data_IF_121165587183
#
_entry.id   IF_121165587183
#
_cell.length_a   1.000
_cell.length_b   1.000
_cell.length_c   1.000
_cell.angle_alpha   90.00
_cell.angle_beta   90.00
_cell.angle_gamma   90.00
#
_symmetry.space_group_name_H-M   'P 1'
#
loop_
_entity.id
_entity.type
_entity.pdbx_description
1 polymer ?
#
# COMPACT_ATOMS: atom_id res chain seq x y z
N UNK A 1 -5.83 -67.00 -53.30
CA UNK A 1 -5.78 -65.65 -53.53
C UNK A 1 -6.48 -65.15 -52.19
N UNK A 2 -6.20 -64.63 -51.16
CA UNK A 2 -7.21 -63.79 -50.48
C UNK A 2 -6.65 -63.99 -48.75
N UNK A 3 -5.52 -62.47 -48.77
CA UNK A 3 -4.91 -62.49 -47.19
C UNK A 3 -5.80 -61.56 -46.54
N UNK A 4 -6.44 -62.20 -45.08
CA UNK A 4 -6.56 -61.54 -44.25
C UNK A 4 -5.51 -61.52 -42.76
N UNK A 5 -4.47 -60.39 -42.57
CA UNK A 5 -4.27 -59.56 -41.68
C UNK A 5 -5.24 -59.64 -40.49
N UNK A 6 -4.89 -60.38 -39.76
CA UNK A 6 -5.12 -60.50 -37.89
C UNK A 6 -4.81 -59.21 -37.32
N UNK A 7 -4.96 -58.21 -37.13
CA UNK A 7 -3.96 -57.06 -36.46
C UNK A 7 -4.80 -57.46 -35.16
N UNK A 8 -3.40 -57.81 -34.27
CA UNK A 8 -3.72 -58.08 -32.89
C UNK A 8 -3.36 -56.63 -32.30
N UNK A 9 -3.95 -55.88 -31.79
CA UNK A 9 -4.11 -54.81 -31.36
C UNK A 9 -3.68 -54.92 -29.39
N UNK A 10 -2.72 -54.59 -29.37
CA UNK A 10 -2.37 -55.16 -27.82
C UNK A 10 -3.01 -53.90 -26.92
N UNK A 11 -3.91 -53.82 -26.60
CA UNK A 11 -4.24 -52.40 -25.69
C UNK A 11 -3.62 -52.67 -24.01
N UNK A 12 -2.13 -52.02 -24.40
CA UNK A 12 -1.96 -50.71 -23.13
C UNK A 12 -2.96 -50.17 -22.20
N UNK A 13 -3.56 -50.68 -21.78
CA UNK A 13 -4.26 -49.65 -20.41
C UNK A 13 -2.97 -49.03 -19.46
N UNK A 14 -2.57 -48.22 -19.95
CA UNK A 14 -1.52 -47.23 -19.76
C UNK A 14 -1.91 -46.37 -18.21
N UNK A 15 -1.46 -47.11 -16.84
CA UNK A 15 -2.17 -46.85 -15.88
C UNK A 15 -0.81 -45.33 -15.86
N UNK A 16 -1.68 -44.14 -15.94
CA UNK A 16 -0.82 -42.84 -16.07
C UNK A 16 -0.76 -42.59 -14.67
N UNK A 17 0.35 -42.74 -13.92
CA UNK A 17 0.62 -42.57 -12.63
C UNK A 17 0.21 -41.19 -11.83
N UNK A 18 -0.01 -41.30 -10.67
CA UNK A 18 -1.03 -40.75 -10.28
C UNK A 18 -0.25 -39.31 -9.80
N UNK A 19 1.02 -38.65 -10.39
CA UNK A 19 2.11 -37.82 -10.18
C UNK A 19 1.61 -36.47 -10.77
N UNK A 20 0.35 -36.86 -11.69
CA UNK A 20 -0.29 -35.47 -12.41
C UNK A 20 -1.08 -34.64 -11.43
N UNK A 21 -1.52 -35.11 -10.55
CA UNK A 21 -2.50 -34.54 -9.81
C UNK A 21 -2.61 -33.73 -8.50
N UNK A 22 -0.74 -33.56 -8.10
CA UNK A 22 -0.39 -33.01 -7.41
C UNK A 22 0.09 -31.09 -7.68
N UNK A 23 -0.19 -31.06 -9.25
CA UNK A 23 0.46 -29.91 -9.72
C UNK A 23 -0.77 -28.66 -9.13
N UNK A 24 -1.75 -28.93 -8.91
CA UNK A 24 -2.91 -27.86 -8.69
C UNK A 24 -4.23 -28.98 -7.31
N UNK A 25 -4.50 -27.55 -6.74
CA UNK A 25 -5.48 -28.11 -5.49
C UNK A 25 -6.95 -27.98 -5.76
N UNK A 26 -7.50 -28.95 -5.82
CA UNK A 26 -8.99 -29.07 -6.46
C UNK A 26 -9.56 -28.25 -5.55
N UNK A 27 -10.70 -27.41 -6.50
CA UNK A 27 -11.91 -25.72 -6.36
C UNK A 27 -12.22 -26.50 -5.50
N UNK A 28 -12.64 -27.53 -4.66
CA UNK A 28 -13.51 -28.01 -3.30
C UNK A 28 -12.72 -27.45 -2.19
N UNK A 29 -11.61 -27.50 -2.42
CA UNK A 29 -10.48 -27.07 -1.14
C UNK A 29 -10.48 -25.34 -1.30
N UNK A 30 -10.18 -25.13 -2.07
CA UNK A 30 -10.00 -23.02 -2.50
C UNK A 30 -10.92 -22.67 -2.21
N UNK A 31 -12.59 -23.30 -2.77
CA UNK A 31 -14.07 -22.60 -2.86
C UNK A 31 -14.82 -23.17 -1.86
N UNK A 32 -14.14 -23.60 -0.91
CA UNK A 32 -14.44 -23.98 0.20
C UNK A 32 -15.29 -23.26 1.00
N UNK A 33 -16.77 -23.29 1.92
CA UNK A 33 -17.24 -21.75 2.19
C UNK A 33 -17.43 -23.11 3.97
N UNK A 34 -16.85 -23.84 3.96
CA UNK A 34 -16.83 -24.41 5.46
C UNK A 34 -15.51 -24.85 6.12
N UNK A 35 -15.51 -25.11 7.36
CA UNK A 35 -14.14 -25.69 7.75
C UNK A 35 -14.10 -26.86 6.67
N UNK A 36 -12.60 -26.77 6.46
CA UNK A 36 -11.94 -28.12 5.27
C UNK A 36 -12.31 -29.29 6.24
N UNK A 37 -12.05 -30.62 5.63
CA UNK A 37 -12.60 -31.90 6.08
C UNK A 37 -10.69 -32.37 6.53
N UNK A 38 -10.34 -33.29 6.75
CA UNK A 38 -9.31 -33.95 7.35
C UNK A 38 -8.65 -33.98 5.93
N UNK A 39 -9.37 -34.79 5.16
CA UNK A 39 -8.52 -35.00 3.99
C UNK A 39 -8.26 -34.40 3.04
N UNK A 40 -8.95 -33.02 2.92
CA UNK A 40 -8.79 -31.59 2.42
C UNK A 40 -7.99 -31.16 2.69
N UNK A 41 -7.74 -30.88 4.43
CA UNK A 41 -6.20 -30.70 4.79
C UNK A 41 -5.24 -31.20 4.42
N UNK A 42 -5.11 -32.53 4.47
CA UNK A 42 -3.96 -33.16 4.15
C UNK A 42 -3.60 -33.21 2.84
N UNK A 43 -4.32 -33.17 1.68
CA UNK A 43 -4.44 -32.71 0.58
C UNK A 43 -3.24 -31.43 0.00
N UNK A 44 -3.96 -30.24 1.06
CA UNK A 44 -3.31 -29.09 1.45
C UNK A 44 -2.38 -28.72 1.93
N UNK A 45 -1.82 -29.64 2.60
CA UNK A 45 -0.25 -29.98 3.86
C UNK A 45 0.61 -30.94 2.62
N UNK A 46 0.36 -31.80 1.72
CA UNK A 46 1.15 -31.98 0.45
C UNK A 46 1.62 -31.30 -0.21
N UNK A 47 0.68 -30.14 -0.43
CA UNK A 47 0.76 -29.17 -1.96
C UNK A 47 1.13 -27.99 -1.55
N UNK A 48 1.47 -27.76 -0.27
CA UNK A 48 2.14 -26.69 0.62
C UNK A 48 3.68 -27.18 1.18
N UNK A 49 3.69 -27.83 1.68
CA UNK A 49 5.21 -29.09 2.02
C UNK A 49 6.10 -28.90 0.58
N UNK A 50 5.82 -29.68 -0.27
CA UNK A 50 6.03 -29.58 -2.08
C UNK A 50 6.83 -28.47 -2.15
N UNK A 51 6.08 -27.34 -2.54
CA UNK A 51 6.36 -25.76 -2.86
C UNK A 51 7.24 -24.99 -2.40
N UNK A 52 7.27 -25.27 -0.61
CA UNK A 52 7.48 -24.33 0.32
C UNK A 52 9.13 -25.24 0.49
N UNK A 53 9.08 -26.37 0.41
CA UNK A 53 10.76 -26.93 -0.03
C UNK A 53 11.43 -26.49 -1.03
N UNK A 54 10.53 -26.92 -2.45
CA UNK A 54 11.09 -26.00 -3.42
C UNK A 54 11.84 -24.66 -3.39
N UNK A 55 10.86 -23.65 -2.75
CA UNK A 55 11.08 -22.61 -2.67
C UNK A 55 12.39 -22.39 -2.19
N UNK A 56 12.45 -22.94 -0.31
CA UNK A 56 13.51 -23.18 0.04
C UNK A 56 15.05 -23.99 -0.46
N UNK A 57 15.01 -24.66 -1.38
CA UNK A 57 16.11 -25.28 -2.03
C UNK A 57 16.60 -24.41 -3.10
N UNK A 58 15.70 -23.44 -3.65
CA UNK A 58 15.83 -22.38 -4.96
C UNK A 58 17.08 -21.21 -4.30
N UNK A 59 17.94 -21.47 -3.16
CA UNK A 59 18.47 -20.34 -2.83
C UNK A 59 19.69 -20.95 -3.30
N UNK A 60 20.54 -19.87 -4.00
CA UNK A 60 21.82 -19.91 -4.21
C UNK A 60 22.61 -19.86 -5.91
N UNK A 61 21.98 -20.36 -6.63
CA UNK A 61 22.03 -20.53 -8.37
C UNK A 61 21.31 -19.83 -9.37
N UNK A 62 21.55 -19.30 -10.68
CA UNK A 62 20.29 -18.58 -11.43
C UNK A 62 19.77 -19.48 -11.51
N UNK A 63 19.76 -21.01 -12.08
CA UNK A 63 19.08 -21.39 -12.38
C UNK A 63 17.91 -22.15 -11.41
N UNK A 64 18.40 -22.14 -9.76
CA UNK A 64 17.92 -22.26 -8.16
C UNK A 64 16.31 -20.95 -9.03
N UNK A 65 16.65 -19.50 -8.87
CA UNK A 65 15.83 -18.60 -9.01
C UNK A 65 14.66 -19.18 -9.99
N UNK A 66 15.32 -19.64 -11.24
CA UNK A 66 13.54 -20.06 -12.14
C UNK A 66 13.15 -20.85 -11.46
N UNK A 67 13.50 -22.03 -10.45
CA UNK A 67 12.60 -23.36 -9.35
C UNK A 67 11.71 -22.33 -8.87
N UNK A 68 12.73 -21.34 -7.38
CA UNK A 68 12.35 -20.84 -6.60
C UNK A 68 10.46 -20.00 -7.12
N UNK A 69 10.85 -19.49 -8.07
CA UNK A 69 10.23 -18.46 -8.59
C UNK A 69 9.17 -19.43 -9.48
N UNK A 70 9.16 -20.46 -9.64
CA UNK A 70 7.99 -21.16 -10.19
C UNK A 70 6.90 -21.82 -9.06
N UNK A 71 7.45 -22.35 -7.55
CA UNK A 71 7.52 -22.53 -6.36
C UNK A 71 6.67 -21.63 -6.02
N UNK A 72 7.17 -20.47 -5.81
CA UNK A 72 6.33 -19.11 -5.44
C UNK A 72 5.18 -18.82 -6.18
N UNK A 73 5.05 -19.22 -7.37
CA UNK A 73 3.67 -19.10 -8.62
C UNK A 73 2.99 -20.20 -8.14
N UNK A 74 3.16 -21.54 -7.82
CA UNK A 74 1.98 -22.19 -7.59
C UNK A 74 1.57 -21.66 -6.18
N UNK A 75 2.61 -21.52 -5.25
CA UNK A 75 2.08 -21.11 -3.77
C UNK A 75 0.85 -20.18 -3.90
N UNK A 76 1.46 -18.83 -4.43
CA UNK A 76 0.19 -17.95 -4.66
C UNK A 76 -0.96 -18.28 -5.64
N UNK A 77 -1.16 -18.86 -6.59
CA UNK A 77 -1.82 -19.41 -7.73
C UNK A 77 -3.61 -19.79 -6.94
N UNK A 78 -3.02 -20.25 -5.77
CA UNK A 78 -4.68 -20.41 -4.90
C UNK A 78 -5.42 -19.51 -4.21
N UNK A 79 -4.11 -18.49 -3.61
CA UNK A 79 -5.11 -17.14 -3.03
C UNK A 79 -5.08 -16.20 -3.78
N UNK A 80 -4.88 -15.81 -4.74
CA UNK A 80 -5.22 -14.50 -5.85
C UNK A 80 -6.33 -15.00 -6.24
N UNK A 81 -7.04 -16.27 -6.21
CA UNK A 81 -8.34 -16.27 -7.10
C UNK A 81 -10.02 -15.69 -6.07
N UNK A 82 -10.05 -15.19 -7.12
CA UNK A 82 -11.64 -14.23 -6.82
C UNK A 82 -12.80 -15.18 -5.71
N UNK A 83 -12.98 -17.12 -6.09
CA UNK A 83 -13.85 -17.32 -5.40
C UNK A 83 -12.51 -18.20 -4.24
N UNK A 84 -11.42 -17.62 -3.58
CA UNK A 84 -10.87 -17.87 -2.84
C UNK A 84 -11.59 -17.13 -1.68
N UNK A 85 -11.85 -18.49 -0.12
CA UNK A 85 -12.78 -18.55 0.70
C UNK A 85 -11.35 -18.31 1.85
N UNK A 86 -12.43 -17.47 3.01
CA UNK A 86 -11.48 -17.58 4.11
C UNK A 86 -11.42 -18.34 5.23
N UNK A 87 -12.37 -19.82 5.05
CA UNK A 87 -11.72 -21.31 5.42
C UNK A 87 -10.37 -21.63 4.81
N UNK A 88 -10.47 -21.24 3.79
CA UNK A 88 -8.97 -21.78 2.82
C UNK A 88 -7.90 -21.26 3.12
N UNK A 89 -7.87 -19.73 3.40
CA UNK A 89 -6.70 -18.87 4.29
C UNK A 89 -6.57 -19.00 5.28
N UNK A 90 -7.22 -19.48 6.05
CA UNK A 90 -7.22 -19.53 7.04
C UNK A 90 -6.28 -21.40 7.82
N UNK A 91 -6.72 -22.08 6.75
CA UNK A 91 -5.97 -23.60 6.74
C UNK A 91 -4.37 -23.08 6.21
N UNK A 92 -4.68 -22.48 4.69
CA UNK A 92 -3.60 -22.58 4.36
C UNK A 92 -2.75 -21.72 5.33
N UNK A 93 -2.76 -20.84 5.74
CA UNK A 93 -2.11 -19.88 6.59
C UNK A 93 -1.46 -20.89 7.85
N UNK A 94 -2.13 -21.63 8.40
CA UNK A 94 -1.91 -22.46 9.67
C UNK A 94 -0.52 -23.60 9.30
N UNK A 95 -0.96 -23.88 8.03
CA UNK A 95 -0.13 -24.88 7.57
C UNK A 95 1.62 -24.20 6.61
N UNK A 96 1.58 -22.96 6.67
CA UNK A 96 2.51 -22.43 5.94
C UNK A 96 3.45 -21.16 6.23
N UNK A 97 2.18 -20.43 7.50
CA UNK A 97 2.96 -19.24 8.10
C UNK A 97 4.15 -18.96 9.02
N UNK A 98 5.00 -20.03 9.61
CA UNK A 98 5.53 -20.14 10.34
C UNK A 98 7.16 -20.52 9.59
N UNK A 99 7.08 -21.27 8.64
CA UNK A 99 8.19 -21.28 7.61
C UNK A 99 8.29 -20.31 6.70
N UNK A 100 7.09 -19.31 5.92
CA UNK A 100 7.17 -18.36 5.90
C UNK A 100 7.87 -17.08 6.42
N UNK A 101 7.21 -17.04 7.82
CA UNK A 101 8.08 -16.28 8.68
C UNK A 101 9.77 -16.46 8.77
N UNK A 102 10.09 -17.75 9.10
CA UNK A 102 11.45 -18.48 8.77
C UNK A 102 12.18 -18.08 8.21
N UNK A 103 11.50 -17.77 6.47
CA UNK A 103 12.33 -17.87 5.54
C UNK A 103 12.55 -15.78 5.78
N UNK A 104 11.19 -15.27 5.75
CA UNK A 104 11.17 -13.56 5.84
C UNK A 104 12.24 -13.27 7.14
N UNK A 105 12.60 -13.89 7.82
CA UNK A 105 13.11 -13.29 9.16
C UNK A 105 14.59 -14.03 8.56
N UNK A 106 14.92 -15.09 8.14
CA UNK A 106 16.19 -15.80 7.49
C UNK A 106 17.28 -14.63 6.68
N UNK A 107 18.61 -15.43 6.84
CA UNK A 107 19.79 -14.29 6.15
C UNK A 107 19.61 -14.03 4.57
N UNK A 108 18.72 -14.72 3.85
CA UNK A 108 18.75 -14.13 2.43
C UNK A 108 17.56 -13.55 1.95
N UNK A 109 18.11 -12.37 1.75
CA UNK A 109 17.29 -11.30 1.13
C UNK A 109 16.18 -11.72 0.11
N UNK A 110 16.52 -12.57 -0.76
CA UNK A 110 15.78 -13.23 -2.01
C UNK A 110 14.66 -14.10 -1.51
N UNK A 111 14.73 -14.76 -0.93
CA UNK A 111 14.02 -15.73 0.17
C UNK A 111 13.64 -15.12 1.10
N UNK A 112 13.59 -14.43 1.54
CA UNK A 112 12.76 -13.52 2.04
C UNK A 112 11.66 -12.30 1.57
N UNK A 113 12.08 -12.04 0.38
CA UNK A 113 11.15 -10.88 -0.44
C UNK A 113 10.06 -11.72 -1.04
N UNK A 114 10.67 -13.18 -1.63
CA UNK A 114 9.44 -14.28 -1.85
C UNK A 114 8.92 -14.94 -1.01
N UNK A 115 9.27 -15.18 0.23
CA UNK A 115 7.87 -15.05 1.34
C UNK A 115 7.45 -14.32 1.18
N UNK A 116 7.81 -13.11 2.01
CA UNK A 116 7.06 -11.67 1.71
C UNK A 116 5.49 -11.61 0.90
N UNK A 117 6.02 -12.14 -0.79
CA UNK A 117 5.00 -11.90 -1.81
C UNK A 117 3.88 -13.18 -1.67
N UNK A 118 4.39 -14.02 -0.70
CA UNK A 118 3.00 -15.12 -0.83
C UNK A 118 2.55 -14.60 0.50
N UNK A 119 2.79 -13.99 1.67
CA UNK A 119 2.62 -13.74 3.04
C UNK A 119 1.52 -12.26 2.81
N UNK A 120 1.88 -11.34 1.52
CA UNK A 120 0.62 -10.30 1.52
C UNK A 120 -0.66 -11.23 0.53
N UNK A 121 -0.03 -11.86 -0.11
CA UNK A 121 -1.40 -12.66 -0.61
C UNK A 121 -2.29 -13.80 -0.21
N UNK A 122 -1.97 -14.17 1.59
CA UNK A 122 -2.86 -14.74 2.23
C UNK A 122 -3.92 -14.34 2.70
N UNK A 123 -3.36 -13.21 3.09
CA UNK A 123 -4.58 -11.98 3.87
C UNK A 123 -5.34 -12.31 5.09
N UNK A 124 -4.67 -12.84 6.08
CA UNK A 124 -4.49 -13.14 7.47
C UNK A 124 -4.28 -12.64 8.49
N UNK A 125 -4.14 -12.78 9.53
CA UNK A 125 -3.72 -11.69 11.05
C UNK A 125 -2.30 -12.29 11.17
N UNK A 126 -1.97 -13.45 11.06
CA UNK A 126 -0.91 -13.76 11.29
C UNK A 126 0.43 -13.04 10.16
N UNK A 127 -0.11 -13.48 8.65
CA UNK A 127 0.21 -12.84 7.91
C UNK A 127 0.93 -11.47 7.69
N UNK A 128 -0.07 -10.32 8.08
CA UNK A 128 -0.14 -9.49 8.79
C UNK A 128 1.21 -8.93 9.45
N UNK A 129 0.79 -9.57 10.62
CA UNK A 129 1.72 -9.32 11.67
C UNK A 129 3.61 -9.88 11.38
N UNK A 130 3.41 -10.86 10.31
CA UNK A 130 4.67 -10.96 9.71
C UNK A 130 5.37 -9.76 8.77
N UNK A 131 4.46 -9.47 7.98
CA UNK A 131 5.28 -8.33 6.92
C UNK A 131 5.23 -6.83 8.12
N UNK A 132 4.04 -6.74 8.38
CA UNK A 132 4.44 -5.66 9.85
C UNK A 132 5.67 -5.72 10.73
N UNK A 133 6.25 -6.80 10.85
CA UNK A 133 7.49 -6.89 12.06
C UNK A 133 8.62 -6.71 10.99
N UNK A 134 8.85 -6.86 9.84
CA UNK A 134 9.99 -6.22 8.99
C UNK A 134 10.05 -5.35 8.25
N UNK A 135 8.66 -4.48 8.28
CA UNK A 135 8.97 -2.97 8.41
C UNK A 135 10.45 -2.17 9.10
N UNK A 136 10.53 -3.00 10.33
CA UNK A 136 11.75 -2.22 11.40
C UNK A 136 13.01 -3.15 10.38
N UNK A 137 13.27 -3.87 9.57
CA UNK A 137 13.79 -4.64 8.59
C UNK A 137 15.46 -3.95 9.02
N UNK A 138 16.55 -4.09 8.81
CA UNK A 138 17.55 -3.44 8.80
C UNK A 138 18.49 -3.10 7.30
N UNK A 139 17.44 -4.13 6.37
CA UNK A 139 17.58 -4.05 4.95
C UNK A 139 16.37 -3.68 4.53
N UNK A 140 16.87 -2.75 3.86
CA UNK A 140 15.99 -1.59 3.00
C UNK A 140 15.01 -2.28 1.70
N UNK A 141 15.39 -3.52 0.96
CA UNK A 141 14.60 -4.27 0.41
C UNK A 141 13.59 -5.52 1.02
N UNK A 142 14.27 -5.53 2.29
CA UNK A 142 12.99 -6.25 2.90
C UNK A 142 12.05 -5.37 3.60
N UNK A 143 12.28 -3.93 4.08
CA UNK A 143 11.04 -3.05 4.08
C UNK A 143 10.64 -2.74 3.14
N UNK A 144 11.02 -2.59 2.10
CA UNK A 144 10.25 -2.19 0.34
C UNK A 144 9.37 -3.57 0.51
N UNK A 145 9.75 -4.80 0.35
CA UNK A 145 8.77 -6.08 0.47
C UNK A 145 7.88 -6.07 1.06
N UNK A 146 8.16 -5.85 2.39
CA UNK A 146 6.97 -5.59 4.25
C UNK A 146 6.04 -4.92 3.35
N UNK A 147 6.38 -3.48 3.14
CA UNK A 147 5.15 -2.33 2.40
C UNK A 147 4.76 -2.80 1.43
N UNK A 148 5.18 -3.53 0.54
CA UNK A 148 4.38 -4.23 -0.90
C UNK A 148 3.86 -5.52 -0.72
N UNK A 149 3.51 -6.14 0.64
CA UNK A 149 3.25 -7.07 1.32
C UNK A 149 1.69 -6.86 1.80
N UNK A 150 2.20 -5.61 2.63
CA UNK A 150 0.87 -5.06 3.38
C UNK A 150 -0.11 -4.52 2.61
N UNK A 151 0.46 -3.63 1.30
CA UNK A 151 -0.65 -3.14 -0.11
C UNK A 151 -1.27 -4.33 -0.42
N UNK A 152 -0.48 -5.42 -1.38
CA UNK A 152 -1.64 -7.18 -1.47
C UNK A 152 -2.57 -7.33 -0.61
N UNK A 153 -2.04 -7.13 0.91
CA UNK A 153 -3.14 -7.63 1.71
C UNK A 153 -4.44 -6.64 1.47
N UNK A 154 -4.07 -5.12 1.55
CA UNK A 154 -5.31 -4.27 1.49
C UNK A 154 -6.31 -4.23 0.37
N UNK A 155 -5.42 -4.77 -1.07
CA UNK A 155 -5.88 -5.32 -2.54
C UNK A 155 -6.87 -6.09 -2.22
N UNK A 156 -6.34 -7.29 -1.41
CA UNK A 156 -7.08 -8.43 -1.30
C UNK A 156 -8.62 -8.21 -0.20
N UNK A 157 -8.49 -7.22 0.78
CA UNK A 157 -9.34 -6.60 1.42
C UNK A 157 -10.74 -6.31 0.83
N UNK A 158 -9.95 -5.27 -0.43
CA UNK A 158 -11.03 -4.51 -1.25
C UNK A 158 -11.36 -5.33 -1.86
N UNK A 159 -11.09 -6.60 -3.21
CA UNK A 159 -11.16 -7.33 -3.77
C UNK A 159 -11.69 -8.62 -3.94
N UNK A 160 -11.63 -9.48 -2.62
CA UNK A 160 -11.91 -10.37 -2.32
C UNK A 160 -12.88 -10.95 -0.97
N UNK A 161 -12.64 -11.92 -0.81
CA UNK A 161 -12.62 -12.41 0.43
C UNK A 161 -11.72 -12.82 1.74
N UNK A 162 -10.77 -11.22 2.44
CA UNK A 162 -10.46 -11.57 3.41
C UNK A 162 -10.45 -12.73 4.40
N UNK A 163 -9.72 -13.00 5.43
CA UNK A 163 -9.63 -13.47 6.67
C UNK A 163 -8.64 -13.26 7.64
N UNK A 164 -8.82 -11.67 7.74
CA UNK A 164 -8.18 -10.43 8.08
C UNK A 164 -9.30 -9.52 9.06
N UNK A 165 -8.55 -9.52 10.70
CA UNK A 165 -9.70 -8.59 11.32
C UNK A 165 -9.23 -6.73 10.86
N UNK A 166 -9.96 -6.15 10.33
CA UNK A 166 -10.49 -4.91 11.08
C UNK A 166 -9.41 -4.27 11.97
N UNK A 167 -9.39 -4.91 12.98
CA UNK A 167 -8.29 -3.93 14.33
C UNK A 167 -6.81 -4.72 13.97
N UNK A 168 -6.50 -5.88 13.19
CA UNK A 168 -5.40 -5.83 12.81
C UNK A 168 -4.75 -5.20 11.73
N UNK A 169 -5.87 -5.17 10.60
CA UNK A 169 -5.48 -3.80 9.68
C UNK A 169 -4.66 -2.25 9.87
N UNK A 170 -6.03 -1.54 10.63
CA UNK A 170 -5.76 -0.31 11.94
C UNK A 170 -4.05 -0.56 12.84
N UNK A 171 -3.87 -1.55 13.39
CA UNK A 171 -2.51 -2.23 13.80
C UNK A 171 -1.40 -1.92 12.89
N UNK A 172 -1.49 -2.78 11.65
CA UNK A 172 -0.37 -2.27 10.75
C UNK A 172 -0.29 -0.77 9.97
N UNK A 173 -1.73 -0.43 9.52
CA UNK A 173 -1.23 1.14 9.51
C UNK A 173 -0.76 2.35 10.27
N UNK A 174 -0.95 1.89 11.54
CA UNK A 174 -0.09 2.70 12.74
C UNK A 174 1.59 2.63 12.88
N UNK A 175 1.83 0.92 12.57
CA UNK A 175 3.09 0.54 12.15
C UNK A 175 3.41 1.24 11.04
N UNK A 176 2.72 1.32 9.37
CA UNK A 176 3.10 1.81 8.39
C UNK A 176 3.31 3.56 8.87
N UNK A 177 2.31 4.15 9.53
CA UNK A 177 2.62 5.55 9.82
C UNK A 177 3.98 5.52 10.61
N UNK A 178 4.27 4.89 11.69
CA UNK A 178 5.66 4.80 12.44
C UNK A 178 6.59 5.23 11.57
N UNK A 179 6.87 3.59 10.46
CA UNK A 179 7.68 3.49 9.43
C UNK A 179 7.76 5.25 8.64
N UNK A 180 7.12 5.25 8.13
CA UNK A 180 6.84 6.58 7.39
C UNK A 180 7.59 7.81 8.16
N UNK A 181 7.08 8.02 9.33
CA UNK A 181 8.29 9.18 9.70
C UNK A 181 9.65 9.21 10.10
N UNK A 182 10.41 8.18 9.78
CA UNK A 182 11.84 8.19 9.78
C UNK A 182 12.24 6.95 8.72
N UNK A 183 11.55 6.69 7.93
CA UNK A 183 12.39 5.68 6.84
C UNK A 183 13.33 6.83 5.96
N UNK A 184 14.43 6.72 6.03
CA UNK A 184 15.45 7.23 5.04
C UNK A 184 15.30 6.78 3.29
N UNK A 185 15.06 5.73 3.02
CA UNK A 185 14.83 5.12 1.47
C UNK A 185 13.62 5.64 0.90
N UNK A 186 13.39 6.86 -0.06
CA UNK A 186 12.57 6.85 -0.48
C UNK A 186 11.60 6.07 -1.27
N UNK A 187 12.28 5.03 -1.98
CA UNK A 187 11.68 4.49 -2.30
C UNK A 187 10.46 3.44 -1.26
N UNK A 188 11.33 3.12 -0.48
CA UNK A 188 10.31 2.66 1.04
C UNK A 188 9.28 3.89 1.25
N UNK A 189 9.80 4.81 1.14
CA UNK A 189 8.44 6.11 1.53
C UNK A 189 7.70 5.92 0.56
N UNK A 190 7.90 5.90 -0.47
CA UNK A 190 6.75 5.51 -1.73
C UNK A 190 5.83 4.40 -1.49
N UNK A 191 6.11 3.32 -1.28
CA UNK A 191 6.10 2.08 -1.35
C UNK A 191 4.55 2.22 0.46
N UNK A 192 4.83 2.20 0.99
CA UNK A 192 4.67 2.85 2.26
C UNK A 192 3.05 3.49 2.13
N UNK A 193 3.65 4.84 1.42
CA UNK A 193 2.39 5.83 1.21
C UNK A 193 1.57 4.69 0.32
N UNK A 194 2.28 4.01 -0.74
CA UNK A 194 1.00 3.25 -1.82
C UNK A 194 0.27 2.20 -0.92
N UNK A 195 0.51 1.76 0.01
CA UNK A 195 0.04 0.44 0.79
C UNK A 195 -1.15 1.29 1.22
N UNK A 196 -0.87 2.93 2.07
CA UNK A 196 -1.73 3.32 3.02
C UNK A 196 -2.97 3.93 1.79
N UNK A 197 -2.86 4.35 1.10
CA UNK A 197 -3.73 4.73 -0.41
C UNK A 197 -4.33 3.81 -0.63
N UNK A 198 -3.56 2.44 -0.83
CA UNK A 198 -4.79 1.52 -0.96
C UNK A 198 -5.90 1.07 -0.02
N UNK A 199 -5.24 0.92 1.20
CA UNK A 199 -5.85 0.99 2.74
C UNK A 199 -7.18 2.24 2.48
N UNK A 200 -7.01 3.55 2.22
CA UNK A 200 -8.08 4.34 1.98
C UNK A 200 -8.73 4.05 0.86
N UNK A 201 -8.94 3.16 0.24
CA UNK A 201 -10.03 2.64 -1.09
C UNK A 201 -10.90 1.41 -0.19
N UNK A 202 -10.90 0.84 0.47
CA UNK A 202 -11.22 -0.69 1.43
C UNK A 202 -12.81 0.04 1.60
N UNK A 203 -13.87 -0.13 0.43
CA UNK A 203 -15.30 -0.41 0.52
C UNK A 203 -15.49 -1.65 0.85
N UNK A 204 -15.84 -1.81 2.02
CA UNK A 204 -16.32 -2.54 2.76
C UNK A 204 -17.03 -2.67 4.01
N UNK A 205 -18.32 -3.00 4.28
CA UNK A 205 -18.80 -2.70 5.89
C UNK A 205 -17.89 -2.73 6.81
N UNK A 206 -17.55 -2.60 7.79
CA UNK A 206 -16.93 -2.66 8.81
C UNK A 206 -15.65 -2.14 9.13
N UNK A 207 -15.16 -1.76 8.03
CA UNK A 207 -13.68 -1.28 7.55
C UNK A 207 -14.17 0.17 7.48
N UNK A 208 -14.99 1.00 7.89
CA UNK A 208 -15.07 2.11 7.94
C UNK A 208 -13.51 3.00 8.70
N UNK A 209 -13.07 2.50 9.62
CA UNK A 209 -12.22 2.80 10.38
C UNK A 209 -10.75 2.56 9.86
N UNK A 210 -10.78 1.25 9.31
CA UNK A 210 -9.49 1.23 8.34
C UNK A 210 -9.33 2.12 7.55
N UNK A 211 -10.12 2.55 6.82
CA UNK A 211 -10.16 3.90 5.84
C UNK A 211 -9.26 5.31 5.94
N UNK A 212 -10.58 5.71 7.89
CA UNK A 212 -9.93 6.44 8.34
C UNK A 212 -8.67 6.99 9.20
N UNK A 213 -8.44 5.75 9.58
CA UNK A 213 -6.46 5.48 9.90
C UNK A 213 -6.23 5.59 8.93
N UNK A 214 -6.44 4.92 7.50
CA UNK A 214 -5.26 4.99 6.84
C UNK A 214 -4.69 6.88 5.88
N UNK A 215 -6.08 7.21 5.74
CA UNK A 215 -5.81 8.60 5.76
C UNK A 215 -5.64 9.36 6.42
N UNK A 216 -5.81 9.35 8.27
CA UNK A 216 -4.95 10.13 9.31
C UNK A 216 -3.65 9.94 9.51
N UNK A 217 -2.72 8.20 9.30
CA UNK A 217 -1.73 7.53 9.08
C UNK A 217 -1.29 8.82 8.50
N UNK A 218 -1.40 8.32 7.18
CA UNK A 218 -1.13 9.13 5.98
C UNK A 218 -0.39 10.68 5.86
N UNK A 219 -1.01 11.15 6.19
CA UNK A 219 -1.46 12.85 6.71
C UNK A 219 -0.66 13.07 7.39
N UNK A 220 -0.52 12.81 8.47
CA UNK A 220 -0.04 12.70 9.49
C UNK A 220 1.67 12.26 9.17
N UNK A 221 1.94 11.48 8.88
CA UNK A 221 3.36 10.64 8.65
C UNK A 221 4.31 11.28 7.84
N UNK A 222 3.21 11.91 6.19
CA UNK A 222 4.01 12.78 5.09
C UNK A 222 3.65 14.12 5.87
N UNK A 223 3.37 14.78 6.58
CA UNK A 223 3.08 15.84 7.09
C UNK A 223 4.13 16.47 7.95
N UNK A 224 4.74 15.14 8.72
CA UNK A 224 6.18 15.58 9.73
C UNK A 224 7.33 15.50 8.69
N UNK A 225 7.06 14.40 7.68
CA UNK A 225 8.43 15.04 6.57
C UNK A 225 8.75 16.12 5.98
N UNK A 226 7.25 16.61 5.56
CA UNK A 226 7.15 18.10 5.07
C UNK A 226 8.11 19.38 5.76
N UNK A 227 7.43 19.11 7.29
CA UNK A 227 7.64 20.10 7.94
C UNK A 227 9.31 20.05 8.16
N UNK A 228 10.27 18.86 8.19
CA UNK A 228 11.61 18.85 8.25
C UNK A 228 11.98 19.23 7.46
N UNK A 229 11.93 18.92 6.13
CA UNK A 229 12.30 19.91 4.74
C UNK A 229 12.83 21.78 5.14
N UNK A 230 11.70 22.12 5.93
CA UNK A 230 11.99 23.38 6.39
C UNK A 230 11.92 24.44 4.77
N UNK A 231 11.31 24.25 3.88
CA UNK A 231 10.91 25.28 2.91
C UNK A 231 12.40 24.60 1.77
N UNK A 232 12.90 23.55 2.13
CA UNK A 232 13.67 23.01 0.55
C UNK A 232 12.84 22.05 -0.19
N UNK A 233 13.52 21.95 -1.43
CA UNK A 233 12.61 21.50 -2.54
C UNK A 233 12.58 19.89 -2.21
N UNK A 234 11.27 19.24 -2.13
CA UNK A 234 11.58 18.07 -2.29
C UNK A 234 12.46 17.02 -3.30
N UNK A 235 13.17 16.07 -2.53
CA UNK A 235 13.42 14.95 -4.18
C UNK A 235 12.51 15.32 -5.12
N UNK A 236 12.61 14.16 -5.60
CA UNK A 236 11.67 13.76 -7.12
C UNK A 236 10.89 12.95 -7.02
N UNK A 237 11.64 11.91 -6.02
CA UNK A 237 11.03 10.30 -5.31
C UNK A 237 9.77 11.17 -4.17
N UNK A 238 10.25 12.18 -3.30
CA UNK A 238 9.58 12.52 -2.15
C UNK A 238 8.13 13.58 -3.38
N UNK A 239 9.01 13.79 -3.65
CA UNK A 239 7.88 14.72 -4.19
C UNK A 239 6.39 13.96 -4.98
N UNK A 240 6.65 12.88 -6.25
CA UNK A 240 5.62 11.89 -6.53
C UNK A 240 4.90 11.20 -5.72
N UNK A 241 5.60 11.08 -4.31
CA UNK A 241 4.74 10.14 -2.80
C UNK A 241 3.71 11.49 -2.55
N UNK A 242 4.16 12.74 -2.38
CA UNK A 242 3.24 13.73 -1.97
C UNK A 242 2.52 14.17 -2.95
N UNK A 243 2.38 13.99 -4.21
CA UNK A 243 1.36 14.35 -4.98
C UNK A 243 0.94 13.27 -5.40
N UNK A 244 0.83 11.84 -5.01
CA UNK A 244 0.24 11.01 -5.65
C UNK A 244 -0.75 10.87 -4.00
N UNK A 245 0.28 10.58 -2.65
CA UNK A 245 -0.69 10.98 -1.19
C UNK A 245 -1.91 12.12 -1.61
N UNK A 246 -1.54 13.65 -2.05
CA UNK A 246 -2.43 14.50 -2.38
C UNK A 246 -3.73 14.16 -2.81
N UNK A 247 -3.44 13.54 -4.02
CA UNK A 247 -4.55 13.56 -5.14
C UNK A 247 -5.66 12.51 -4.14
N UNK A 248 -4.86 11.27 -3.90
CA UNK A 248 -5.94 10.05 -3.03
C UNK A 248 -6.33 10.57 -1.78
N UNK A 249 -5.66 11.29 -1.14
CA UNK A 249 -6.75 12.39 0.28
C UNK A 249 -7.85 12.97 -0.61
N UNK A 250 -7.27 13.53 -1.43
CA UNK A 250 -8.64 14.76 -2.12
C UNK A 250 -9.47 13.80 -2.72
N UNK A 251 -9.47 12.58 -3.12
CA UNK A 251 -10.23 11.98 -3.79
C UNK A 251 -11.26 11.09 -2.78
N UNK A 252 -10.24 10.67 -1.68
CA UNK A 252 -11.32 10.60 -0.08
C UNK A 252 -11.93 11.27 0.44
N UNK A 253 -11.41 12.89 0.62
CA UNK A 253 -12.56 13.23 0.93
C UNK A 253 -13.79 14.06 0.15
N UNK A 254 -13.76 13.65 -1.18
CA UNK A 254 -14.71 14.15 -2.23
C UNK A 254 -15.80 13.39 -2.12
N UNK A 255 -15.34 12.22 -1.55
CA UNK A 255 -16.88 11.06 -1.43
C UNK A 255 -17.50 11.07 -0.28
N UNK A 256 -18.89 11.20 -0.18
CA UNK A 256 -19.68 11.32 0.94
C UNK A 256 -19.61 10.33 2.08
N UNK A 257 -19.17 10.54 3.23
CA UNK A 257 -18.72 9.64 4.05
C UNK A 257 -18.00 8.57 4.31
N UNK A 258 -16.89 9.08 3.50
CA UNK A 258 -15.77 8.15 3.09
C UNK A 258 -14.14 7.87 3.98
N UNK A 259 -14.53 8.85 4.78
CA UNK A 259 -13.26 9.38 5.98
C UNK A 259 -14.36 9.70 7.38
N UNK A 260 -13.67 9.80 8.14
CA UNK A 260 -14.21 10.39 9.39
C UNK A 260 -13.53 12.05 9.67
N UNK A 261 -14.08 12.54 11.29
CA UNK A 261 -13.82 13.80 10.74
C UNK A 261 -12.15 14.09 11.22
N UNK A 262 -11.45 12.92 11.98
CA UNK A 262 -10.33 13.00 12.74
C UNK A 262 -9.04 13.07 10.89
N UNK A 263 -9.56 11.68 9.95
CA UNK A 263 -9.21 12.08 9.05
C UNK A 263 -9.04 13.18 8.43
N UNK A 264 -10.16 14.03 8.13
CA UNK A 264 -9.99 15.04 7.44
C UNK A 264 -9.77 16.35 8.06
N UNK A 265 -9.64 16.03 9.43
CA UNK A 265 -8.65 17.36 10.64
C UNK A 265 -7.18 16.87 9.96
N UNK A 266 -6.73 15.47 9.85
CA UNK A 266 -5.33 15.67 9.86
C UNK A 266 -4.88 15.84 8.07
N UNK A 267 -5.95 15.53 7.32
CA UNK A 267 -5.75 15.99 5.88
C UNK A 267 -5.62 17.31 5.87
N UNK A 268 -5.97 18.11 6.26
CA UNK A 268 -6.14 19.84 6.02
C UNK A 268 -4.31 20.00 7.01
N UNK A 269 -4.54 19.60 7.54
CA UNK A 269 -3.18 19.56 8.27
C UNK A 269 -1.99 18.93 7.47
N UNK A 270 -1.93 18.20 6.71
CA UNK A 270 -0.97 17.74 5.74
C UNK A 270 -0.76 18.92 4.35
N UNK A 271 -2.56 19.39 4.23
CA UNK A 271 -2.47 20.13 3.00
C UNK A 271 -1.37 21.81 3.93
N UNK A 272 -2.02 21.83 5.32
CA UNK A 272 -1.24 22.80 5.89
C UNK A 272 0.19 22.66 5.51
N UNK A 273 0.79 21.90 6.30
CA UNK A 273 1.85 21.78 5.97
C UNK A 273 3.08 21.48 4.28
N UNK A 274 2.08 21.19 3.49
CA UNK A 274 2.57 21.53 2.60
C UNK A 274 2.50 22.95 1.66
N UNK A 275 1.64 23.69 2.33
CA UNK A 275 1.66 25.03 1.68
C UNK A 275 2.14 25.95 2.58
N UNK A 276 2.63 25.89 3.70
CA UNK A 276 3.94 26.18 4.63
C UNK A 276 5.24 25.54 3.99
N UNK A 277 5.86 24.10 3.64
CA UNK A 277 7.25 24.48 3.17
C UNK A 277 7.03 25.27 1.41
N UNK A 278 5.93 25.48 0.92
CA UNK A 278 6.03 26.26 -0.64
C UNK A 278 6.33 27.39 -0.08
N UNK A 279 5.56 27.97 0.59
CA UNK A 279 6.13 29.49 1.47
C UNK A 279 7.31 29.67 1.64
N UNK A 280 7.78 29.00 2.65
CA UNK A 280 9.01 29.20 2.65
C UNK A 280 10.02 28.53 1.75
N UNK A 281 10.05 28.01 0.82
CA UNK A 281 10.44 27.81 -0.17
C UNK A 281 10.44 29.01 -1.27
N UNK A 282 9.45 29.58 -1.25
CA UNK A 282 9.15 31.02 -2.04
C UNK A 282 10.04 32.32 -1.59
N UNK A 283 10.22 32.44 -0.45
CA UNK A 283 10.77 33.14 0.34
C UNK A 283 12.27 33.30 0.67
N UNK A 284 12.70 32.17 -0.03
CA UNK A 284 14.08 31.85 0.21
C UNK A 284 14.62 31.96 -1.51
N UNK A 285 13.32 32.36 -2.23
CA UNK A 285 14.03 32.53 -4.01
C UNK A 285 14.37 30.68 -4.01
N UNK A 286 14.03 29.98 -3.29
CA UNK A 286 13.87 28.02 -4.58
C UNK A 286 12.92 28.40 -5.55
N UNK A 287 12.31 29.16 -6.01
CA UNK A 287 11.43 28.81 -6.98
C UNK A 287 11.57 29.88 -8.40
N UNK A 288 12.32 29.60 -9.06
CA UNK A 288 12.42 30.37 -10.68
C UNK A 288 11.16 31.57 -10.56
N UNK A 289 11.98 32.58 -11.24
CA UNK A 289 10.35 33.54 -11.82
C UNK A 289 10.32 33.75 -12.86
N UNK A 290 10.30 32.38 -13.48
CA UNK A 290 9.85 31.69 -15.31
C UNK A 290 8.35 31.38 -14.57
N UNK A 291 7.23 31.49 -15.28
CA UNK A 291 5.96 31.09 -15.19
C UNK A 291 5.89 29.47 -15.16
N UNK A 292 4.86 28.87 -14.46
CA UNK A 292 4.82 27.39 -14.94
C UNK A 292 4.76 26.76 -16.20
N UNK A 293 4.12 26.80 -17.00
CA UNK A 293 4.52 26.32 -18.05
C UNK A 293 5.55 26.57 -18.73
N UNK A 294 6.84 27.48 -18.11
CA UNK A 294 8.32 27.25 -18.57
C UNK A 294 9.37 26.60 -17.87
N UNK A 295 8.89 27.13 -16.11
CA UNK A 295 9.64 26.13 -15.20
C UNK A 295 8.92 24.95 -14.85
N UNK A 296 9.04 23.48 -15.08
CA UNK A 296 8.87 22.55 -14.34
C UNK A 296 8.81 22.03 -12.55
N UNK A 297 9.57 23.12 -11.86
CA UNK A 297 9.57 23.16 -10.33
C UNK A 297 8.48 23.86 -9.76
N UNK A 298 8.15 24.95 -10.80
CA UNK A 298 7.18 25.63 -10.39
C UNK A 298 5.90 24.82 -10.61
N UNK A 299 6.04 24.13 -12.23
CA UNK A 299 4.65 23.41 -12.28
C UNK A 299 4.43 22.74 -11.36
N UNK A 300 5.28 22.38 -10.66
CA UNK A 300 5.34 21.01 -9.83
C UNK A 300 4.69 21.53 -8.25
N UNK A 301 5.10 22.44 -7.90
CA UNK A 301 4.86 23.82 -6.78
C UNK A 301 3.27 24.08 -7.10
N UNK A 302 2.85 24.61 -8.04
CA UNK A 302 1.74 25.15 -8.49
C UNK A 302 0.41 23.99 -8.12
N UNK A 303 1.14 22.49 -8.80
CA UNK A 303 -0.12 21.01 -8.78
C UNK A 303 -0.12 21.04 -6.65
N UNK A 304 1.06 20.70 -6.57
CA UNK A 304 0.74 20.58 -5.00
C UNK A 304 0.08 21.82 -4.16
N UNK A 305 -0.05 23.01 -4.24
CA UNK A 305 -0.83 24.36 -4.18
C UNK A 305 -2.27 23.51 -4.38
N UNK A 306 -2.33 23.60 -5.21
CA UNK A 306 -4.09 22.98 -5.99
C UNK A 306 -4.44 22.19 -5.29
N UNK A 307 -3.80 21.03 -5.05
CA UNK A 307 -3.79 19.58 -4.17
C UNK A 307 -4.27 20.49 -2.54
N UNK A 308 -3.83 20.79 -2.11
CA UNK A 308 -3.99 21.40 -1.04
C UNK A 308 -4.73 21.98 -0.56
N UNK A 309 -5.39 23.35 -1.36
CA UNK A 309 -6.54 23.79 -1.57
C UNK A 309 -8.14 22.91 -1.34
N UNK A 310 -7.72 22.22 -2.23
CA UNK A 310 -8.91 20.94 -2.65
C UNK A 310 -9.14 20.28 -1.34
N UNK A 311 -7.72 19.93 -0.58
CA UNK A 311 -7.76 19.20 0.65
C UNK A 311 -8.66 19.88 1.60
N UNK A 312 -8.01 21.34 1.57
CA UNK A 312 -8.98 22.17 2.84
C UNK A 312 -9.78 22.50 2.43
N UNK A 313 -10.85 22.55 1.51
CA UNK A 313 -11.97 23.04 0.89
C UNK A 313 -13.28 22.21 1.35
N UNK A 314 -12.56 20.81 0.89
CA UNK A 314 -12.94 19.48 1.12
C UNK A 314 -13.14 19.17 2.51
N UNK A 315 -12.18 18.84 3.20
CA UNK A 315 -11.87 19.28 4.83
C UNK A 315 -12.97 19.91 5.37
N UNK A 316 -12.94 21.13 4.98
CA UNK A 316 -13.77 22.48 6.02
C UNK A 316 -14.99 21.81 5.68
N UNK A 317 -15.83 21.64 4.31
CA UNK A 317 -17.02 20.79 4.05
C UNK A 317 -17.29 19.81 5.36
N UNK A 318 -16.54 19.08 5.21
CA UNK A 318 -16.82 17.70 5.79
C UNK A 318 -16.78 17.76 7.71
N UNK A 319 -16.51 18.91 7.75
CA UNK A 319 -16.43 19.44 9.34
C UNK A 319 -17.64 20.34 9.31
N UNK A 320 -18.48 20.76 8.67
CA UNK A 320 -19.70 21.52 8.81
C UNK A 320 -18.86 22.98 8.40
N UNK A 321 -18.23 22.97 8.17
CA UNK A 321 -17.66 24.71 7.91
C UNK A 321 -18.22 24.88 6.49
N UNK A 322 -18.02 26.91 6.20
CA UNK A 322 -18.53 26.74 4.91
C UNK A 322 -16.80 27.16 4.51
N UNK A 323 -16.70 26.17 3.10
CA UNK A 323 -15.24 26.69 2.38
C UNK A 323 -15.73 27.97 1.37
N UNK A 324 -14.68 28.96 2.24
CA UNK A 324 -14.28 30.24 0.88
C UNK A 324 -13.11 29.74 -0.12
N UNK A 325 -13.42 31.03 -1.23
CA UNK A 325 -12.40 30.31 -2.14
C UNK A 325 -11.02 30.65 -1.90
N UNK A 326 -10.07 29.82 -1.80
CA UNK A 326 -8.71 29.32 -1.73
C UNK A 326 -7.95 29.63 -3.27
N UNK A 327 -6.97 30.43 -3.79
CA UNK A 327 -6.61 30.75 -5.18
C UNK A 327 -4.99 31.03 -4.42
N UNK A 328 -4.60 30.33 -3.93
CA UNK A 328 -2.77 30.31 -3.97
C UNK A 328 -2.03 29.81 -5.24
N UNK A 329 -3.05 28.51 -5.59
CA UNK A 329 -2.61 28.12 -7.12
C UNK A 329 -2.06 28.94 -8.13
N UNK A 330 -3.35 29.76 -7.98
CA UNK A 330 -2.71 30.60 -9.52
C UNK A 330 -2.13 32.02 -9.39
N UNK A 331 -2.24 32.44 -8.09
CA UNK A 331 -0.65 33.23 -7.19
C UNK A 331 0.56 32.65 -7.56
N UNK A 332 1.32 31.37 -7.47
CA UNK A 332 2.41 31.04 -7.53
C UNK A 332 2.23 30.40 -9.00
N UNK A 333 1.39 30.76 -10.01
CA UNK A 333 1.66 29.91 -11.54
C UNK A 333 1.96 30.92 -12.54
N UNK A 334 2.18 32.28 -12.16
CA UNK A 334 2.69 33.91 -12.99
C UNK A 334 4.36 33.40 -12.80
N UNK A 335 4.92 33.49 -11.58
CA UNK A 335 6.23 33.87 -11.69
C UNK A 335 6.77 34.81 -11.01
N UNK A 336 5.79 35.78 -11.25
CA UNK A 336 5.80 37.26 -10.63
C UNK A 336 6.41 37.52 -8.94
N UNK A 337 7.05 38.11 -8.94
CA UNK A 337 7.40 38.45 -7.52
C UNK A 337 6.50 39.24 -6.73
N UNK A 338 5.29 40.09 -6.99
CA UNK A 338 4.39 40.49 -6.23
C UNK A 338 3.32 39.54 -5.95
N UNK A 339 3.02 38.31 -7.00
CA UNK A 339 2.46 37.14 -6.92
C UNK A 339 2.59 36.00 -5.86
N UNK A 340 4.32 36.18 -5.91
CA UNK A 340 4.65 34.77 -4.76
C UNK A 340 4.69 35.72 -3.53
N UNK A 341 4.84 37.00 -3.25
CA UNK A 341 4.70 37.66 -2.22
C UNK A 341 3.04 37.69 -1.65
N UNK A 342 2.62 37.76 -2.68
CA UNK A 342 0.95 37.77 -2.10
C UNK A 342 0.50 36.09 -1.83
N UNK A 343 1.00 35.37 -2.37
CA UNK A 343 0.86 33.93 -1.97
C UNK A 343 1.44 33.60 -0.62
N UNK A 344 2.45 33.95 -0.22
CA UNK A 344 3.24 33.48 0.93
C UNK A 344 2.45 34.24 2.18
N UNK A 345 1.71 35.46 1.86
CA UNK A 345 0.70 36.86 2.91
C UNK A 345 -0.46 35.64 3.05
N UNK A 346 -0.83 35.18 1.95
CA UNK A 346 -2.28 34.50 1.98
C UNK A 346 -2.29 32.85 2.60
N UNK A 347 -0.78 32.46 2.37
CA UNK A 347 -0.72 31.22 2.63
C UNK A 347 -0.55 31.49 4.66
N UNK A 348 -0.43 32.26 5.22
CA UNK A 348 -0.26 32.65 7.14
C UNK A 348 -1.40 32.64 6.98
N UNK A 349 -2.42 33.50 5.72
CA UNK A 349 -4.29 33.70 6.37
C UNK A 349 -4.82 32.60 6.78
N UNK A 350 -4.19 31.40 5.65
CA UNK A 350 -4.64 30.02 5.48
C UNK A 350 -4.42 29.09 6.83
N UNK A 351 -3.40 29.14 7.16
CA UNK A 351 -2.55 28.49 7.81
C UNK A 351 -3.34 29.06 9.69
N UNK A 352 -3.10 30.04 9.56
CA UNK A 352 -4.05 30.90 10.86
C UNK A 352 -5.13 30.34 10.92
N UNK A 353 -6.53 29.84 9.67
CA UNK A 353 -7.76 29.29 10.33
C UNK A 353 -7.53 28.15 10.48
N UNK A 354 -6.40 27.40 9.80
CA UNK A 354 -6.18 25.85 10.12
C UNK A 354 -5.75 25.74 11.66
N UNK A 355 -5.87 26.76 12.35
CA UNK A 355 -5.57 26.29 13.90
C UNK A 355 -6.76 27.11 14.95
N UNK A 356 -7.92 27.07 14.17
CA UNK A 356 -9.58 27.45 14.59
C UNK A 356 -10.13 26.61 14.54
N UNK A 357 -11.26 26.40 14.98
CA UNK A 357 -12.27 25.34 14.54
C UNK A 357 -12.78 25.63 13.62
N UNK A 358 -13.13 24.42 12.55
CA UNK A 358 -13.45 23.10 13.17
C UNK A 358 -11.63 22.09 13.10
N UNK A 359 -10.76 22.97 12.60
CA UNK A 359 -9.50 22.30 12.60
C UNK A 359 -8.60 21.87 13.77
N UNK A 360 -8.60 22.90 14.52
CA UNK A 360 -8.12 22.72 15.89
C UNK A 360 -6.33 22.49 15.84
N UNK A 361 -5.78 22.38 14.77
CA UNK A 361 -3.90 22.43 14.55
C UNK A 361 -3.57 23.05 15.66
N UNK A 362 -2.38 22.74 16.17
CA UNK A 362 -1.17 23.05 17.20
C UNK A 362 -0.74 24.72 16.37
N UNK A 363 -0.73 25.87 16.83
CA UNK A 363 -0.42 26.71 15.80
C UNK A 363 1.17 27.17 15.94
N UNK A 364 1.92 26.47 16.43
CA UNK A 364 3.57 25.96 16.10
C UNK A 364 3.84 24.90 14.67
N UNK A 365 2.81 24.34 14.54
CA UNK A 365 2.87 23.13 13.56
C UNK A 365 3.18 23.84 11.67
N UNK A 366 2.78 25.24 11.99
CA UNK A 366 2.81 25.98 10.60
C UNK A 366 3.78 27.24 10.60
N UNK A 367 4.62 27.11 11.50
CA UNK A 367 6.08 28.07 11.90
C UNK A 367 7.08 27.63 11.66
#
# INVERSE_FOLDING_TARGET
MLAILAFVALSVVGLRPAHAQIDTLAREITDSTSPLSDSQVEALKRYTDRYLQQLEAGAGLPQDDASAEAARKMLQSPLIRAATTPPFRLAYSRLTIDRLRALAEGSSPTLAIQALQITGDLATDAAVSVSEGLLASPDDSIRLSAAASLRKTYEAVTLSAPAVNPARLEASLRAIGKALETESNLDVVRSLSEASIVAMRIDRANHESVRSMAAASLSNSLGARIRELSGAIPDEKMLVSMVTAAAALRDALAIGGRVDANASRAAAGFAGDILTNLSKTVNRGGLSTEPADQDPARARSVQLALLAEQIIALSQTRLGGQSGPIDLSNRLRSGAVNDDAAFTLDVARVCERLTRPPFDHQADRFR
#
